data_IF_229572584538
#
_entry.id   IF_229572584538
#
_cell.length_a   1.000
_cell.length_b   1.000
_cell.length_c   1.000
_cell.angle_alpha   90.00
_cell.angle_beta   90.00
_cell.angle_gamma   90.00
#
_symmetry.space_group_name_H-M   'P 1'
#
loop_
_entity.id
_entity.type
_entity.pdbx_description
1 polymer ?
#
# COMPACT_ATOMS: atom_id res chain seq x y z
N UNK A 1 -9.38 -14.46 -20.54
CA UNK A 1 -8.57 -14.23 -19.25
C UNK A 1 -9.39 -13.86 -18.45
N UNK A 2 -9.60 -14.53 -17.59
CA UNK A 2 -10.70 -13.88 -15.84
C UNK A 2 -10.21 -12.54 -15.48
N UNK A 3 -11.13 -11.83 -15.15
CA UNK A 3 -10.86 -10.55 -15.30
C UNK A 3 -8.85 -9.95 -14.90
N UNK A 4 -8.38 -9.08 -15.39
CA UNK A 4 -7.09 -8.78 -15.22
C UNK A 4 -7.04 -7.70 -14.11
N UNK A 5 -5.92 -7.63 -12.70
CA UNK A 5 -6.00 -6.72 -11.80
C UNK A 5 -4.42 -6.32 -12.09
N UNK A 6 -4.61 -4.98 -10.76
CA UNK A 6 -3.18 -4.77 -10.87
C UNK A 6 -2.22 -5.63 -10.26
N UNK A 7 -0.54 -5.49 -10.57
CA UNK A 7 -0.43 -6.63 -9.94
C UNK A 7 0.39 -8.11 -11.00
N UNK A 8 -1.16 -8.20 -11.91
CA UNK A 8 -0.61 -9.41 -12.47
C UNK A 8 0.40 -9.03 -13.67
N UNK A 9 1.34 -10.73 -13.71
CA UNK A 9 2.23 -10.92 -14.20
C UNK A 9 1.43 -11.42 -15.62
N UNK A 10 1.96 -10.64 -16.58
CA UNK A 10 1.39 -10.71 -17.88
C UNK A 10 2.52 -10.85 -18.64
N UNK A 11 1.85 -11.78 -20.01
CA UNK A 11 2.97 -12.03 -21.26
C UNK A 11 1.90 -11.14 -21.92
N UNK A 12 2.91 -10.01 -22.90
CA UNK A 12 2.24 -9.45 -23.79
C UNK A 12 2.68 -9.15 -25.00
N UNK A 13 2.43 -9.02 -26.49
CA UNK A 13 2.75 -8.24 -27.91
C UNK A 13 2.83 -7.19 -28.12
N UNK A 14 3.89 -6.05 -28.87
CA UNK A 14 3.82 -5.18 -29.04
C UNK A 14 3.42 -5.05 -30.71
N UNK A 15 2.44 -4.40 -31.11
CA UNK A 15 1.87 -3.58 -31.94
C UNK A 15 3.32 -2.79 -32.64
N UNK A 16 3.68 -2.66 -34.08
CA UNK A 16 4.60 -1.92 -34.53
C UNK A 16 4.21 -1.37 -35.40
N UNK A 17 4.06 -0.01 -35.38
CA UNK A 17 4.32 0.61 -36.90
C UNK A 17 5.17 0.29 -38.16
N UNK A 18 4.88 1.11 -39.40
CA UNK A 18 5.71 0.34 -40.57
C UNK A 18 6.44 1.46 -40.10
N UNK A 19 7.30 1.89 -39.14
CA UNK A 19 8.72 1.93 -39.04
C UNK A 19 9.74 1.59 -37.84
N UNK A 20 8.62 0.51 -37.53
CA UNK A 20 9.17 0.00 -36.10
C UNK A 20 8.98 0.49 -34.75
N UNK A 21 7.95 1.42 -34.32
CA UNK A 21 8.19 1.82 -33.17
C UNK A 21 6.80 1.24 -32.35
N UNK A 22 7.13 0.79 -31.56
CA UNK A 22 5.40 -0.08 -30.24
C UNK A 22 4.77 1.54 -30.53
N UNK A 23 3.58 1.07 -31.05
CA UNK A 23 2.49 2.08 -30.94
C UNK A 23 1.46 1.43 -29.78
N UNK A 24 0.70 0.19 -29.60
CA UNK A 24 0.08 -0.33 -29.03
C UNK A 24 0.55 -1.42 -28.51
N UNK A 25 0.10 -2.21 -27.50
CA UNK A 25 0.58 -3.74 -27.25
C UNK A 25 -1.13 -4.72 -26.77
N UNK A 26 -0.84 -6.36 -26.99
CA UNK A 26 -2.16 -6.85 -26.50
C UNK A 26 -1.65 -8.18 -25.70
N UNK A 27 -2.18 -7.99 -24.81
CA UNK A 27 -2.28 -9.02 -23.16
C UNK A 27 -2.73 -10.28 -23.89
N UNK A 28 -1.42 -11.19 -24.07
CA UNK A 28 -1.98 -13.19 -24.95
C UNK A 28 -1.88 -13.87 -23.62
N UNK A 29 -1.37 -13.36 -22.29
CA UNK A 29 -1.68 -14.35 -21.20
C UNK A 29 -0.99 -13.77 -19.53
N UNK A 30 -1.91 -14.32 -18.90
CA UNK A 30 -1.25 -14.19 -17.67
C UNK A 30 -0.89 -15.18 -16.59
N UNK A 31 0.44 -14.74 -15.64
CA UNK A 31 0.93 -15.88 -15.44
C UNK A 31 -0.09 -16.26 -14.20
N UNK A 32 0.14 -17.32 -13.43
CA UNK A 32 -0.52 -17.76 -12.15
C UNK A 32 -0.31 -16.70 -10.81
N UNK A 33 -0.85 -16.50 -9.96
CA UNK A 33 -0.85 -15.41 -9.13
C UNK A 33 -0.73 -16.29 -7.67
N UNK A 34 0.57 -15.57 -7.46
CA UNK A 34 0.87 -15.96 -5.83
C UNK A 34 0.37 -15.61 -5.04
N UNK A 35 -0.74 -14.78 -4.67
CA UNK A 35 -1.81 -14.27 -3.77
C UNK A 35 -2.73 -12.95 -4.73
N UNK A 36 -4.11 -12.90 -3.62
CA UNK A 36 -5.04 -12.07 -4.77
C UNK A 36 -5.63 -11.31 -3.23
N UNK A 37 -5.81 -9.97 -3.38
CA UNK A 37 -5.98 -8.93 -2.15
C UNK A 37 -7.57 -8.74 -3.17
N UNK A 38 -8.38 -9.14 -2.19
CA UNK A 38 -9.88 -9.05 -2.75
C UNK A 38 -10.70 -7.84 -1.88
N UNK A 39 -11.63 -7.44 -2.32
CA UNK A 39 -12.39 -6.52 -1.64
C UNK A 39 -14.17 -6.80 -1.87
N UNK A 40 -15.14 -7.07 -0.84
CA UNK A 40 -16.40 -7.31 -1.13
C UNK A 40 -17.25 -5.70 -2.11
N UNK A 41 -17.81 -6.32 -3.04
CA UNK A 41 -18.74 -4.90 -3.74
C UNK A 41 -20.18 -4.96 -2.72
N UNK A 42 -20.63 -4.08 -4.06
CA UNK A 42 -21.66 -3.35 -3.02
C UNK A 42 -22.80 -4.56 -2.57
N UNK A 43 -22.93 -5.68 -3.19
CA UNK A 43 -23.32 -6.88 -2.69
C UNK A 43 -23.01 -8.06 -1.68
N UNK A 44 -22.23 -7.47 -1.21
CA UNK A 44 -20.96 -8.31 -0.20
C UNK A 44 -19.74 -9.47 -1.43
N UNK A 45 -20.03 -9.07 -2.34
CA UNK A 45 -19.16 -9.99 -3.64
C UNK A 45 -18.19 -9.98 -3.36
N UNK A 46 -17.01 -11.29 -3.08
CA UNK A 46 -15.12 -10.52 -3.10
C UNK A 46 -15.08 -10.20 -4.32
N UNK A 47 -14.03 -9.58 -4.77
CA UNK A 47 -13.61 -8.71 -6.08
C UNK A 47 -12.39 -8.72 -6.12
N UNK A 48 -11.42 -9.46 -7.17
CA UNK A 48 -10.04 -8.86 -7.05
C UNK A 48 -9.42 -7.92 -7.20
N UNK A 49 -8.82 -7.23 -6.37
CA UNK A 49 -8.43 -5.71 -6.54
C UNK A 49 -6.75 -5.76 -7.14
N UNK A 50 -6.37 -6.17 -6.47
CA UNK A 50 -4.57 -6.45 -7.01
C UNK A 50 -4.40 -8.23 -6.28
N UNK A 51 -3.16 -8.29 -7.17
CA UNK A 51 -2.56 -9.42 -7.38
C UNK A 51 -0.90 -9.61 -7.43
N UNK A 52 -0.20 -10.58 -6.35
CA UNK A 52 1.32 -10.85 -6.40
C UNK A 52 1.67 -10.01 -5.47
N UNK A 53 1.45 -9.19 -4.43
CA UNK A 53 1.65 -8.30 -3.48
C UNK A 53 2.63 -9.12 -2.41
N UNK A 54 3.67 -8.36 -2.37
CA UNK A 54 5.05 -8.86 -1.09
C UNK A 54 4.50 -8.82 0.35
N UNK A 55 3.81 -7.28 0.85
CA UNK A 55 3.32 -7.19 1.77
C UNK A 55 2.35 -6.19 1.93
N UNK A 56 1.94 -6.16 2.99
CA UNK A 56 0.23 -5.39 3.63
C UNK A 56 1.15 -4.46 4.68
N UNK A 57 1.66 -3.52 4.11
CA UNK A 57 1.91 -1.95 5.31
C UNK A 57 0.55 -1.35 6.39
N UNK A 58 0.38 -1.87 7.26
CA UNK A 58 -0.73 -2.11 8.27
C UNK A 58 -0.08 -0.18 8.90
N UNK A 59 -0.66 1.12 8.29
CA UNK A 59 0.01 2.13 8.84
C UNK A 59 -0.82 2.80 10.06
N UNK A 60 -0.49 3.11 11.28
CA UNK A 60 -1.50 3.99 12.19
C UNK A 60 -0.20 5.01 12.48
N UNK A 61 -0.59 6.05 13.36
CA UNK A 61 -0.40 6.76 14.24
C UNK A 61 -0.69 7.07 15.31
N UNK A 62 -0.29 8.20 16.15
CA UNK A 62 -0.49 8.48 17.76
C UNK A 62 -1.59 9.29 17.43
N UNK A 63 -2.01 10.02 16.63
CA UNK A 63 -2.94 10.57 16.29
C UNK A 63 -3.73 10.38 14.90
N UNK A 64 -5.34 9.72 14.54
CA UNK A 64 -5.71 9.26 15.25
C UNK A 64 -5.14 8.18 15.99
N UNK A 65 -5.47 7.93 17.76
CA UNK A 65 -5.14 7.15 17.95
C UNK A 65 -5.46 5.66 17.63
N UNK A 66 -4.62 4.53 17.15
CA UNK A 66 -4.98 3.19 16.73
C UNK A 66 -5.88 2.24 17.64
N UNK A 67 -6.88 1.66 16.94
CA UNK A 67 -8.07 0.76 17.93
C UNK A 67 -7.24 -0.33 17.48
N UNK A 68 -6.65 -1.22 19.04
CA UNK A 68 -5.55 -2.33 18.89
C UNK A 68 -6.42 -3.46 17.69
N UNK A 69 -7.99 -3.65 17.66
CA UNK A 69 -8.61 -4.58 17.76
C UNK A 69 -8.59 -4.02 15.63
N UNK A 70 -8.63 -2.87 15.52
CA UNK A 70 -8.09 -2.91 14.10
C UNK A 70 -6.76 -3.64 13.80
N UNK A 71 -5.81 -3.10 13.97
CA UNK A 71 -4.68 -3.62 14.02
C UNK A 71 -4.65 -4.93 13.80
N UNK A 72 -5.14 -6.05 14.57
CA UNK A 72 -5.33 -7.28 14.82
C UNK A 72 -6.37 -7.99 13.60
N UNK A 73 -7.21 -7.07 12.93
CA UNK A 73 -7.90 -7.77 12.47
C UNK A 73 -7.53 -7.27 10.53
N UNK A 74 -6.37 -6.61 10.55
CA UNK A 74 -6.04 -6.46 9.42
C UNK A 74 -4.22 -7.55 9.29
N UNK A 75 -3.92 -7.71 10.87
CA UNK A 75 -2.52 -8.84 10.85
C UNK A 75 -3.64 -10.53 10.09
N UNK A 76 -5.14 -10.55 11.08
CA UNK A 76 -5.66 -12.06 10.42
C UNK A 76 -5.63 -11.57 8.98
N UNK A 77 -6.26 -10.88 8.73
CA UNK A 77 -6.57 -10.98 7.18
C UNK A 77 -5.11 -10.75 5.71
N UNK A 78 -4.30 -10.27 6.70
CA UNK A 78 -2.51 -10.74 5.53
C UNK A 78 -2.42 -12.05 5.86
N UNK A 79 -2.72 -12.66 7.27
CA UNK A 79 -2.88 -14.11 7.63
C UNK A 79 -2.82 -14.95 6.52
N UNK A 80 -4.21 -15.05 6.31
CA UNK A 80 -5.19 -15.34 5.60
C UNK A 80 -4.84 -15.24 3.73
N UNK A 81 -4.39 -14.25 3.59
CA UNK A 81 -3.80 -13.91 2.38
C UNK A 81 -3.03 -14.56 1.66
N UNK A 82 -2.03 -15.13 3.31
CA UNK A 82 -0.67 -15.64 2.55
C UNK A 82 0.62 -14.34 2.56
N UNK A 83 0.07 -13.33 2.59
CA UNK A 83 1.20 -11.26 2.65
C UNK A 83 1.66 -11.36 3.81
N UNK A 84 2.39 -10.69 3.64
CA UNK A 84 3.12 -10.53 5.03
C UNK A 84 2.98 -9.36 5.56
N UNK A 85 2.60 -9.00 6.78
CA UNK A 85 2.19 -7.80 7.35
C UNK A 85 3.43 -7.36 7.99
N UNK A 86 3.18 -6.18 8.20
CA UNK A 86 4.32 -5.06 8.20
C UNK A 86 3.70 -4.02 9.17
N UNK A 87 3.65 -3.32 10.22
CA UNK A 87 3.41 -2.11 10.84
C UNK A 87 4.55 -1.16 11.14
N UNK A 88 3.42 -0.10 10.71
CA UNK A 88 4.20 0.97 10.47
C UNK A 88 3.26 2.09 11.23
N UNK A 89 4.85 2.62 12.03
CA UNK A 89 3.94 3.63 12.88
C UNK A 89 4.49 4.75 12.32
N UNK A 90 3.58 5.68 11.95
CA UNK A 90 4.19 7.21 11.48
C UNK A 90 3.43 7.87 12.42
N UNK A 91 3.80 9.23 11.92
CA UNK A 91 4.11 10.44 12.64
C UNK A 91 4.65 10.21 13.88
N UNK A 92 5.91 9.63 14.07
CA UNK A 92 6.51 9.49 15.53
C UNK A 92 6.96 10.38 15.57
N UNK A 93 6.80 11.77 15.33
CA UNK A 93 7.33 13.00 16.38
C UNK A 93 6.17 13.49 17.08
N UNK A 94 5.19 12.83 17.13
CA UNK A 94 3.71 13.07 17.80
C UNK A 94 4.08 11.90 18.92
N UNK A 95 5.19 10.98 18.95
CA UNK A 95 5.51 10.20 19.84
C UNK A 95 5.89 10.75 21.49
N UNK A 96 5.10 10.45 22.35
CA UNK A 96 5.65 11.41 23.60
C UNK A 96 6.58 10.80 24.22
N UNK A 97 7.83 11.84 24.77
CA UNK A 97 8.84 10.98 25.64
C UNK A 97 8.92 9.77 26.60
N UNK A 98 9.52 8.56 26.19
CA UNK A 98 8.71 7.34 27.24
C UNK A 98 7.91 6.72 26.39
N UNK A 99 7.10 6.80 24.82
CA UNK A 99 6.84 6.18 24.32
C UNK A 99 5.08 5.71 24.44
N UNK A 100 5.13 5.73 25.90
CA UNK A 100 3.49 5.16 26.31
C UNK A 100 2.61 3.92 25.70
N UNK A 101 1.44 3.65 25.90
CA UNK A 101 0.81 2.93 25.76
C UNK A 101 0.83 2.07 24.07
N UNK A 102 1.48 3.37 23.41
CA UNK A 102 1.50 2.58 21.72
C UNK A 102 2.89 1.78 21.51
N UNK A 103 3.89 2.35 22.34
CA UNK A 103 5.08 1.43 22.39
C UNK A 103 4.94 -0.07 23.08
N UNK A 104 4.60 0.03 23.98
CA UNK A 104 3.97 -1.25 24.82
C UNK A 104 3.29 -2.01 23.70
N UNK A 105 2.19 -1.54 23.16
CA UNK A 105 1.19 -2.16 22.08
C UNK A 105 2.64 -3.18 20.47
N UNK A 106 3.63 -1.88 20.50
CA UNK A 106 4.16 -2.64 19.11
C UNK A 106 5.01 -3.52 19.86
N UNK A 107 5.56 -3.42 21.21
CA UNK A 107 6.84 -4.71 21.74
C UNK A 107 5.72 -6.06 21.63
N UNK A 108 4.64 -5.84 21.85
CA UNK A 108 3.94 -6.98 21.80
C UNK A 108 3.56 -7.74 20.45
N UNK A 109 3.39 -6.99 19.62
CA UNK A 109 3.53 -7.53 18.40
C UNK A 109 4.73 -7.84 17.61
N UNK A 110 6.17 -7.27 17.88
CA UNK A 110 7.08 -7.50 17.53
C UNK A 110 7.86 -8.74 18.21
N UNK A 111 7.23 -8.96 19.44
CA UNK A 111 7.51 -10.51 20.13
C UNK A 111 6.64 -11.46 19.76
N UNK A 112 5.34 -11.25 18.77
CA UNK A 112 4.97 -12.28 17.86
C UNK A 112 5.37 -12.69 16.91
N UNK A 113 6.69 -11.97 15.86
CA UNK A 113 7.49 -12.17 15.16
C UNK A 113 6.56 -10.84 14.14
N UNK A 114 5.90 -9.81 14.29
CA UNK A 114 5.68 -9.17 13.39
C UNK A 114 6.71 -8.24 13.28
N UNK A 115 7.33 -7.73 11.81
CA UNK A 115 8.02 -6.35 11.64
C UNK A 115 7.21 -4.95 12.46
N UNK A 116 8.04 -4.21 12.75
CA UNK A 116 7.67 -2.65 12.71
C UNK A 116 8.60 -1.79 12.32
N UNK A 117 7.66 -0.75 11.80
CA UNK A 117 8.85 0.25 10.90
C UNK A 117 8.25 1.45 11.52
N UNK A 118 9.04 2.37 11.52
CA UNK A 118 8.79 4.05 11.73
C UNK A 118 8.64 4.82 10.42
N UNK A 119 8.08 5.71 10.53
CA UNK A 119 8.18 6.84 9.74
C UNK A 119 7.94 8.37 10.02
N UNK A 120 8.47 9.55 9.84
CA UNK A 120 7.64 10.68 10.36
C UNK A 120 7.98 11.52 8.56
N UNK A 121 7.07 12.41 8.42
CA UNK A 121 7.45 13.27 7.30
C UNK A 121 8.03 14.72 7.63
N UNK A 122 8.55 14.66 8.94
CA UNK A 122 8.41 15.96 9.71
C UNK A 122 10.45 15.93 9.70
N UNK A 123 11.07 15.05 9.16
CA UNK A 123 12.97 14.76 8.91
C UNK A 123 13.05 14.50 7.70
N UNK A 124 14.24 14.69 7.33
CA UNK A 124 14.77 14.67 5.73
C UNK A 124 14.82 12.77 6.10
N UNK A 125 15.42 12.15 6.92
CA UNK A 125 15.89 10.82 7.22
C UNK A 125 14.54 9.83 7.61
N UNK A 126 13.29 10.65 7.88
CA UNK A 126 12.37 9.89 8.68
C UNK A 126 11.84 8.87 8.12
N UNK A 127 12.27 8.86 6.75
CA UNK A 127 11.00 8.03 5.82
C UNK A 127 12.27 6.74 5.55
N UNK A 128 13.50 6.88 5.93
CA UNK A 128 14.90 5.81 5.78
C UNK A 128 14.29 4.40 5.52
N UNK A 129 13.78 3.81 7.44
CA UNK A 129 14.06 2.70 6.98
C UNK A 129 12.24 2.51 6.27
N UNK A 130 11.40 3.01 6.08
CA UNK A 130 10.37 2.86 4.98
C UNK A 130 10.61 2.54 3.88
N UNK A 131 11.85 3.37 3.10
CA UNK A 131 12.09 2.70 1.93
C UNK A 131 13.13 1.75 1.59
N UNK A 132 13.81 1.26 2.53
CA UNK A 132 14.40 0.40 2.78
C UNK A 132 13.02 -1.00 3.38
N UNK A 133 12.35 -1.11 3.47
CA UNK A 133 11.45 -2.11 3.79
C UNK A 133 10.36 -1.88 2.27
N UNK A 134 10.53 -1.10 1.76
CA UNK A 134 9.81 -1.19 0.30
C UNK A 134 10.74 -1.74 -0.92
N UNK A 135 12.07 -1.66 -0.87
CA UNK A 135 12.86 -1.82 -1.77
C UNK A 135 12.38 -3.20 -2.45
N UNK A 136 12.51 -3.27 -3.68
CA UNK A 136 12.03 -4.17 -4.30
C UNK A 136 10.92 -5.10 -4.00
N UNK A 137 9.99 -4.45 -3.40
CA UNK A 137 8.41 -5.13 -2.51
C UNK A 137 7.74 -4.54 -3.55
N UNK A 138 6.26 -5.49 -3.99
CA UNK A 138 5.37 -4.82 -3.84
C UNK A 138 4.18 -4.89 -3.14
N UNK A 139 3.94 -3.48 -2.48
CA UNK A 139 3.54 -3.37 -0.95
C UNK A 139 1.83 -2.70 -1.46
N UNK A 140 1.15 -2.85 -0.25
CA UNK A 140 -0.40 -2.25 -0.07
C UNK A 140 -0.40 -1.70 0.81
N UNK A 141 -0.84 -0.44 1.29
CA UNK A 141 -0.98 0.23 2.27
C UNK A 141 -2.24 0.07 2.88
N UNK A 142 -2.58 0.15 3.94
CA UNK A 142 -4.20 0.15 4.72
C UNK A 142 -3.67 0.41 5.85
N UNK A 143 -4.84 0.99 6.93
CA UNK A 143 -5.28 1.70 7.79
C UNK A 143 -6.30 2.53 7.83
N UNK A 144 -6.13 3.40 9.19
CA UNK A 144 -7.71 4.44 9.41
C UNK A 144 -7.09 5.53 8.31
N UNK A 145 -8.46 6.37 8.27
CA UNK A 145 -8.20 7.77 7.51
C UNK A 145 -7.80 9.01 8.53
N UNK A 146 -6.63 9.60 7.85
CA UNK A 146 -6.07 10.45 9.04
C UNK A 146 -4.52 10.18 9.80
N UNK A 147 -4.42 8.83 9.41
CA UNK A 147 -2.78 8.35 9.68
C UNK A 147 -1.78 8.58 8.86
N UNK A 148 -2.17 9.18 7.83
CA UNK A 148 -1.17 9.91 6.69
C UNK A 148 -0.49 8.98 5.78
N UNK A 149 -1.35 7.92 5.20
CA UNK A 149 -1.05 7.47 3.71
C UNK A 149 -0.59 7.53 2.89
N UNK A 150 -1.66 8.98 2.64
CA UNK A 150 -1.41 9.40 1.20
C UNK A 150 -0.54 10.56 1.27
N UNK A 151 -0.12 11.20 2.69
CA UNK A 151 1.22 11.64 2.76
C UNK A 151 2.57 11.15 2.96
N UNK A 152 2.38 10.23 2.98
CA UNK A 152 3.29 8.69 2.81
C UNK A 152 3.68 9.07 1.26
N UNK A 153 2.74 7.80 0.78
CA UNK A 153 2.82 8.00 -0.71
C UNK A 153 3.64 9.36 -1.35
N UNK A 154 2.44 10.62 -1.15
CA UNK A 154 3.25 11.70 -1.81
C UNK A 154 4.81 12.04 -2.01
N UNK A 155 5.34 11.61 -0.44
CA UNK A 155 6.66 11.65 -0.64
C UNK A 155 7.20 10.83 -0.78
N UNK A 156 6.76 9.35 -0.71
CA UNK A 156 7.36 8.40 -1.56
C UNK A 156 7.52 8.18 -3.18
N UNK A 157 6.21 9.22 -3.58
CA UNK A 157 6.60 9.42 -4.88
C UNK A 157 6.55 10.55 -5.53
N UNK A 158 7.54 11.78 -5.06
CA UNK A 158 7.17 13.06 -5.68
C UNK A 158 7.20 13.48 -7.04
N UNK A 159 7.26 12.33 -8.01
CA UNK A 159 7.26 12.35 -9.50
C UNK A 159 5.97 12.29 -9.96
N UNK A 160 5.40 11.75 -8.73
CA UNK A 160 3.88 11.20 -9.52
C UNK A 160 2.75 12.12 -9.39
N UNK A 161 3.05 13.03 -8.99
CA UNK A 161 1.40 14.42 -9.45
C UNK A 161 0.64 14.10 -9.78
N UNK A 162 0.54 13.84 -10.89
CA UNK A 162 -0.35 13.38 -12.31
C UNK A 162 -1.59 12.47 -11.77
N UNK A 163 -1.16 11.56 -11.13
CA UNK A 163 -2.78 9.93 -10.91
C UNK A 163 -3.14 10.36 -9.52
N UNK A 164 -2.51 10.80 -8.84
CA UNK A 164 -3.28 10.69 -6.97
C UNK A 164 -4.61 11.79 -6.90
N UNK A 165 -4.52 12.48 -7.74
CA UNK A 165 -6.16 13.99 -8.18
C UNK A 165 -7.69 12.56 -8.09
N UNK A 166 -7.35 11.63 -8.02
CA UNK A 166 -8.89 10.84 -8.06
C UNK A 166 -8.96 10.03 -6.40
N UNK A 167 -8.00 9.88 -5.78
CA UNK A 167 -8.10 9.19 -4.55
C UNK A 167 -8.59 10.40 -3.27
N UNK A 168 -8.78 11.76 -3.15
CA UNK A 168 -8.71 12.10 -2.14
C UNK A 168 -9.31 13.38 -2.25
N UNK A 169 -10.30 13.64 -3.08
CA UNK A 169 -11.72 14.94 -3.33
C UNK A 169 -13.14 13.88 -3.01
N UNK A 170 -12.93 13.50 -1.82
CA UNK A 170 -14.36 13.29 -1.09
C UNK A 170 -14.44 12.98 0.26
N UNK A 171 -14.48 14.18 1.02
CA UNK A 171 -15.01 14.69 2.37
C UNK A 171 -15.55 15.39 2.31
N UNK A 172 -17.04 15.71 1.70
CA UNK A 172 -18.09 15.86 2.29
C UNK A 172 -19.45 16.23 1.44
N UNK A 173 -19.77 15.00 1.27
CA UNK A 173 -21.12 14.50 0.90
C UNK A 173 -21.17 13.36 0.54
N UNK A 174 -22.41 12.62 1.12
CA UNK A 174 -23.17 11.10 0.96
C UNK A 174 -23.39 11.13 -0.43
N UNK A 175 -22.87 10.38 -1.15
CA UNK A 175 -22.70 9.54 -2.49
C UNK A 175 -22.12 8.36 -2.67
N UNK A 176 -22.95 7.55 -3.58
CA UNK A 176 -22.99 6.21 -4.10
C UNK A 176 -20.70 6.47 -3.61
N UNK A 177 -19.89 5.28 -3.78
CA UNK A 177 -18.27 5.30 -3.86
C UNK A 177 -18.08 4.69 -4.97
N UNK A 178 -17.49 5.93 -5.63
CA UNK A 178 -16.90 5.61 -7.55
C UNK A 178 -16.19 4.04 -7.81
N UNK A 179 -16.00 3.56 -8.52
CA UNK A 179 -14.75 2.59 -8.63
C UNK A 179 -13.78 2.95 -8.39
N UNK A 180 -13.25 2.18 -7.10
CA UNK A 180 -11.49 2.63 -7.00
C UNK A 180 -10.80 1.56 -7.26
N UNK A 181 -10.39 2.21 -8.79
CA UNK A 181 -9.20 1.03 -9.17
C UNK A 181 -8.01 0.98 -8.36
N UNK A 182 -7.43 0.20 -8.43
CA UNK A 182 -6.01 -0.27 -7.60
C UNK A 182 -4.87 0.50 -8.69
N UNK A 183 -4.15 1.08 -8.21
CA UNK A 183 -2.74 1.16 -8.99
C UNK A 183 -1.55 0.98 -8.52
N UNK A 184 -0.41 0.56 -9.68
CA UNK A 184 0.87 0.53 -8.88
C UNK A 184 1.56 1.12 -9.41
N UNK A 185 2.47 1.97 -8.71
CA UNK A 185 3.27 2.74 -9.06
C UNK A 185 4.96 2.03 -8.19
N UNK A 186 6.17 2.53 -8.94
CA UNK A 186 7.48 2.27 -8.39
C UNK A 186 7.99 3.89 -7.47
N UNK A 187 8.68 3.60 -6.41
CA UNK A 187 9.19 4.50 -6.25
C UNK A 187 10.93 5.28 -7.10
N UNK A 188 11.16 6.43 -7.43
CA UNK A 188 12.58 6.41 -7.69
C UNK A 188 13.58 5.60 -7.29
N UNK A 189 14.40 5.32 -7.80
CA UNK A 189 16.15 4.29 -7.27
C UNK A 189 16.66 5.88 -6.67
N UNK A 190 17.20 5.50 -5.27
CA UNK A 190 17.89 6.21 -4.75
C UNK A 190 18.97 6.45 -5.69
N UNK A 191 19.60 7.98 -5.97
CA UNK A 191 20.40 8.35 -6.61
C UNK A 191 22.00 7.79 -5.77
N UNK A 192 22.68 7.35 -5.81
CA UNK A 192 23.61 7.30 -5.33
C UNK A 192 24.55 8.54 -5.11
N UNK A 193 24.93 8.55 -4.07
CA UNK A 193 25.88 10.11 -3.51
C UNK A 193 27.87 9.86 -4.37
#
# INVERSE_FOLDING_TARGET
>A
LEGLVTGDRVVWRAAQDSSGNVVDGVVVARSERQNVLERPDARGQLKPVAANIDQILIVFAVEPAPHPNLIDRYLVAAEATGIAPVLVLNKIDLLPEGGGELTELLRRYEALGYAVVTSTTAREDGLEALHACLAERTSVFVGQSGVGKSSLIDRLLPDEELRIGALSKDSRKVPTPPPRHASMTCPPPKRPN
#
